data_IF_286522404807
#
_entry.id   IF_286522404807
#
_cell.length_a   1.000
_cell.length_b   1.000
_cell.length_c   1.000
_cell.angle_alpha   90.00
_cell.angle_beta   90.00
_cell.angle_gamma   90.00
#
_symmetry.space_group_name_H-M   'P 1'
#
loop_
_entity.id
_entity.type
_entity.pdbx_description
1 polymer ?
#
# COMPACT_ATOMS: atom_id res chain seq x y z
N UNK A 1 -36.08 -5.39 5.36
CA UNK A 1 -34.87 -5.95 5.25
C UNK A 1 -33.95 -5.11 4.04
N UNK A 2 -34.49 -4.06 3.69
CA UNK A 2 -33.23 -3.56 2.89
C UNK A 2 -32.59 -2.28 3.45
N UNK A 3 -32.73 -1.79 4.41
CA UNK A 3 -32.35 -0.90 4.88
C UNK A 3 -31.32 -0.70 6.27
N UNK A 4 -31.72 -2.20 6.48
CA UNK A 4 -30.67 -2.65 8.01
C UNK A 4 -29.33 -3.05 7.62
N UNK A 5 -29.56 -3.63 6.69
CA UNK A 5 -28.63 -4.29 5.54
C UNK A 5 -26.74 -3.05 5.34
N UNK A 6 -27.95 -1.86 5.20
CA UNK A 6 -26.98 -0.96 4.55
C UNK A 6 -26.66 0.09 5.61
N UNK A 7 -27.38 -0.14 6.74
CA UNK A 7 -26.39 0.70 8.01
C UNK A 7 -24.95 -0.19 8.18
N UNK A 8 -25.18 -1.65 8.35
CA UNK A 8 -24.22 -2.12 9.20
C UNK A 8 -23.24 -2.28 8.12
N UNK A 9 -23.62 -2.52 6.54
CA UNK A 9 -22.47 -1.99 5.87
C UNK A 9 -21.89 -0.73 5.92
N UNK A 10 -22.45 0.24 6.05
CA UNK A 10 -21.76 1.94 6.18
C UNK A 10 -21.29 2.01 7.56
N UNK A 11 -21.55 1.11 8.36
CA UNK A 11 -20.58 0.89 10.17
C UNK A 11 -19.57 0.55 9.71
N UNK A 12 -19.80 -0.41 9.34
CA UNK A 12 -18.17 -1.55 9.04
C UNK A 12 -17.23 -0.83 8.02
N UNK A 13 -17.89 -0.56 6.95
CA UNK A 13 -17.28 0.13 6.24
C UNK A 13 -16.17 1.45 7.09
N UNK A 14 -17.10 2.08 7.72
CA UNK A 14 -16.31 3.59 8.23
C UNK A 14 -15.28 3.26 9.58
N UNK A 15 -15.77 1.98 10.63
CA UNK A 15 -14.36 1.78 11.35
C UNK A 15 -13.54 0.87 10.75
N UNK A 16 -13.61 0.34 9.83
CA UNK A 16 -11.97 -0.22 8.66
C UNK A 16 -11.00 0.99 8.49
N UNK A 17 -11.83 2.02 7.79
CA UNK A 17 -11.20 2.96 7.31
C UNK A 17 -10.65 4.23 8.02
N UNK A 18 -11.46 4.31 8.80
CA UNK A 18 -11.37 5.43 10.02
C UNK A 18 -10.03 5.86 10.36
N UNK A 19 -8.94 4.76 10.79
CA UNK A 19 -7.74 5.47 10.90
C UNK A 19 -6.97 5.72 10.18
N UNK A 20 -7.19 4.82 8.93
CA UNK A 20 -6.08 5.46 7.81
C UNK A 20 -6.49 6.72 7.04
N UNK A 21 -7.72 7.08 6.90
CA UNK A 21 -8.57 8.03 6.91
C UNK A 21 -7.93 9.18 7.45
N UNK A 22 -7.67 8.95 9.01
CA UNK A 22 -6.89 9.96 9.63
C UNK A 22 -5.82 10.84 8.87
N UNK A 23 -4.93 9.86 8.49
CA UNK A 23 -3.73 9.56 7.94
C UNK A 23 -4.26 10.38 6.14
N UNK A 24 -4.66 9.90 5.56
CA UNK A 24 -4.86 10.12 4.28
C UNK A 24 -5.59 11.77 3.94
N UNK A 25 -6.14 12.46 5.00
CA UNK A 25 -6.49 13.37 5.25
C UNK A 25 -5.59 14.16 5.59
N UNK A 26 -4.58 14.14 6.00
CA UNK A 26 -3.11 14.86 6.64
C UNK A 26 -1.66 14.58 5.64
N UNK A 27 -1.86 13.83 5.23
CA UNK A 27 -0.83 13.27 4.60
C UNK A 27 -0.73 13.45 2.58
N UNK A 28 0.05 14.39 2.63
CA UNK A 28 0.09 14.69 0.82
C UNK A 28 0.36 13.48 -0.19
N UNK A 29 0.24 13.12 -1.25
CA UNK A 29 0.43 12.53 -2.17
C UNK A 29 1.56 12.80 -3.02
N UNK A 30 0.92 14.15 -3.25
CA UNK A 30 1.65 15.21 -4.71
C UNK A 30 1.72 16.54 -4.20
N UNK A 31 2.65 17.23 -4.31
CA UNK A 31 2.12 19.20 -4.32
C UNK A 31 1.76 19.49 -6.06
N UNK A 32 0.62 19.99 -6.09
CA UNK A 32 0.54 20.66 -7.47
C UNK A 32 1.03 22.07 -7.84
N UNK A 33 1.51 22.27 -9.36
CA UNK A 33 1.56 23.42 -9.73
C UNK A 33 1.91 24.48 -9.46
N UNK A 34 0.80 24.68 -7.93
CA UNK A 34 -0.03 25.79 -7.20
C UNK A 34 0.73 25.87 -5.91
N UNK A 35 1.75 24.63 -5.64
CA UNK A 35 2.43 24.36 -4.46
C UNK A 35 0.88 24.11 -3.54
N UNK A 36 -0.05 23.62 -3.93
CA UNK A 36 -1.07 23.08 -3.04
C UNK A 36 -0.98 21.72 -3.15
N UNK A 37 -0.87 21.36 -1.56
CA UNK A 37 -0.66 20.21 -1.26
C UNK A 37 -1.98 19.25 -1.68
N UNK A 38 -2.00 18.02 -2.06
CA UNK A 38 -3.29 16.81 -2.45
C UNK A 38 -2.83 15.81 -1.96
N UNK A 39 -3.67 15.86 -0.63
CA UNK A 39 -4.06 14.18 0.21
C UNK A 39 -4.86 12.59 -0.57
N UNK A 40 -4.84 12.16 0.16
CA UNK A 40 -5.50 11.05 -0.21
C UNK A 40 -6.47 11.04 0.03
N UNK A 41 -7.18 11.88 1.19
CA UNK A 41 -8.51 11.82 1.35
C UNK A 41 -10.07 12.64 0.55
N UNK A 42 -8.93 13.40 -0.06
CA UNK A 42 -10.46 14.06 -1.42
C UNK A 42 -11.03 14.91 -0.52
N UNK A 43 -11.63 15.49 -1.50
CA UNK A 43 -13.08 16.62 -1.34
C UNK A 43 -14.48 15.33 -1.09
N UNK A 44 -14.95 15.00 -0.22
CA UNK A 44 -16.12 14.09 -0.26
C UNK A 44 -17.51 14.76 -0.04
N UNK A 45 -17.75 14.82 -1.63
CA UNK A 45 -19.58 15.05 -2.08
C UNK A 45 -20.23 13.85 -2.21
N UNK A 46 -21.27 13.91 -0.84
CA UNK A 46 -22.08 12.80 -0.77
C UNK A 46 -20.74 11.54 -0.75
N UNK A 47 -20.37 11.39 -0.12
CA UNK A 47 -19.48 10.29 0.50
C UNK A 47 -18.11 9.64 -0.77
N UNK A 48 -18.61 10.68 -1.73
CA UNK A 48 -17.33 9.99 -2.83
C UNK A 48 -16.17 11.00 -3.18
N UNK A 49 -14.89 10.20 -3.21
CA UNK A 49 -13.78 11.10 -3.53
C UNK A 49 -13.67 11.96 -5.00
N UNK A 50 -14.24 13.26 -5.04
CA UNK A 50 -14.52 13.20 -6.51
C UNK A 50 -13.95 13.29 -7.14
N UNK A 51 -12.15 13.60 -6.90
CA UNK A 51 -11.03 13.83 -7.72
C UNK A 51 -10.81 12.28 -8.14
N UNK A 52 -10.68 11.82 -8.95
CA UNK A 52 -10.17 10.87 -10.02
C UNK A 52 -8.48 10.16 -9.63
N UNK A 53 -7.93 11.88 -9.26
CA UNK A 53 -6.35 10.97 -9.00
C UNK A 53 -6.24 11.06 -7.80
N UNK A 54 -7.24 11.69 -6.75
CA UNK A 54 -6.74 10.86 -5.54
C UNK A 54 -7.68 9.98 -4.99
N UNK A 55 -8.57 9.14 -5.93
CA UNK A 55 -9.13 8.05 -5.60
C UNK A 55 -8.07 7.28 -6.30
N UNK A 56 -7.47 7.41 -7.21
CA UNK A 56 -6.22 5.92 -7.61
C UNK A 56 -5.08 6.13 -7.01
N UNK A 57 -4.68 7.57 -6.36
CA UNK A 57 -3.28 7.45 -5.22
C UNK A 57 -4.25 6.75 -4.45
N UNK A 58 -5.30 6.66 -3.60
CA UNK A 58 -5.82 5.72 -2.35
C UNK A 58 -5.97 4.37 -3.02
N UNK A 59 -5.95 4.08 -4.21
CA UNK A 59 -6.34 2.83 -4.36
C UNK A 59 -5.08 1.72 -5.04
N UNK A 60 -4.07 2.71 -5.59
CA UNK A 60 -2.81 2.39 -5.36
C UNK A 60 -2.24 1.80 -3.89
N UNK A 61 -2.63 2.43 -2.74
CA UNK A 61 -2.07 2.24 -1.33
C UNK A 61 -3.34 1.26 -0.84
N UNK A 62 -4.13 0.81 -1.16
CA UNK A 62 -4.69 -0.24 -0.69
C UNK A 62 -4.38 -1.97 -2.02
N UNK A 63 -4.11 -1.22 -2.75
CA UNK A 63 -3.75 -2.46 -3.98
C UNK A 63 -2.03 -3.11 -3.15
N UNK A 64 -1.20 -2.33 -2.80
CA UNK A 64 -0.19 -2.54 -2.00
C UNK A 64 -0.36 -3.68 -0.56
N UNK A 65 -1.77 -3.27 -0.38
CA UNK A 65 -2.19 -4.15 1.19
C UNK A 65 -2.85 -5.63 0.29
N UNK A 66 -3.20 -5.38 -1.02
CA UNK A 66 -3.77 -7.00 -1.49
C UNK A 66 -5.47 -6.51 -1.21
N UNK A 67 -5.79 -5.28 -1.08
CA UNK A 67 -7.23 -4.73 -0.69
C UNK A 67 -7.65 -5.49 0.82
N UNK A 68 -6.26 -5.58 1.38
CA UNK A 68 -7.18 -6.68 2.80
C UNK A 68 -7.72 -5.79 3.59
N UNK A 69 -8.97 -5.50 4.52
CA UNK A 69 -9.12 -4.64 5.49
C UNK A 69 -8.00 -4.49 6.26
N UNK A 70 -7.64 -6.04 7.13
CA UNK A 70 -7.02 -6.37 8.30
C UNK A 70 -5.91 -5.85 8.01
N UNK A 71 -4.95 -5.57 7.17
CA UNK A 71 -3.71 -4.62 6.96
C UNK A 71 -4.54 -3.56 6.56
N UNK A 72 -5.28 -3.19 5.71
CA UNK A 72 -5.20 -1.62 5.96
C UNK A 72 -5.28 -0.67 7.31
N UNK A 73 -6.36 -1.55 7.98
CA UNK A 73 -6.89 -1.05 9.38
C UNK A 73 -5.60 -1.03 10.36
N UNK A 74 -4.75 -2.22 10.26
CA UNK A 74 -3.77 -2.51 11.21
C UNK A 74 -2.78 -1.72 10.89
N UNK A 75 -1.86 -1.03 9.51
CA UNK A 75 -1.48 0.14 8.86
C UNK A 75 -1.86 1.77 9.42
N UNK A 76 -3.33 1.67 9.02
CA UNK A 76 -3.90 2.98 9.42
C UNK A 76 -3.68 3.31 11.06
N UNK A 77 -4.19 1.96 11.72
CA UNK A 77 -3.74 2.56 13.44
C UNK A 77 -2.51 3.24 13.57
N UNK A 78 -1.31 2.39 13.56
CA UNK A 78 0.00 2.83 13.65
C UNK A 78 0.12 3.82 12.88
N UNK A 79 -0.02 4.45 12.21
CA UNK A 79 0.28 5.61 11.24
C UNK A 79 -0.84 6.75 11.57
N UNK A 80 -2.33 6.81 11.84
CA UNK A 80 -2.69 7.57 12.56
C UNK A 80 -2.31 8.31 13.92
N UNK A 81 -1.17 7.07 14.86
CA UNK A 81 -0.72 7.67 16.07
C UNK A 81 0.62 8.74 15.26
N UNK A 82 1.09 8.86 14.40
CA UNK A 82 2.30 9.27 13.62
C UNK A 82 2.03 10.59 13.39
N UNK A 83 0.56 11.01 13.19
CA UNK A 83 0.04 12.56 12.97
C UNK A 83 -1.36 12.68 13.95
N UNK A 84 -1.59 12.46 15.09
CA UNK A 84 -2.23 12.34 16.16
C UNK A 84 -2.43 13.79 16.37
N UNK A 85 -1.42 14.63 17.13
CA UNK A 85 -1.19 15.95 17.23
C UNK A 85 -0.73 16.69 16.14
N UNK A 86 -0.50 18.34 16.18
CA UNK A 86 -0.10 18.77 15.27
C UNK A 86 1.01 18.84 15.31
N UNK A 87 2.10 18.32 16.62
CA UNK A 87 3.72 18.10 16.63
C UNK A 87 3.81 17.12 15.69
N UNK A 88 3.28 16.17 16.30
CA UNK A 88 3.88 14.82 16.02
C UNK A 88 3.43 14.74 14.09
N UNK A 89 2.44 15.52 13.55
CA UNK A 89 2.31 15.81 12.01
C UNK A 89 3.63 16.37 11.74
N UNK A 90 3.53 17.49 12.15
CA UNK A 90 4.93 18.20 11.73
C UNK A 90 6.10 17.74 11.35
N UNK A 91 6.44 16.57 12.54
CA UNK A 91 7.64 15.77 12.82
C UNK A 91 7.60 14.14 11.64
N UNK A 92 6.49 14.11 11.26
CA UNK A 92 6.25 12.79 10.69
C UNK A 92 5.90 12.88 9.25
N UNK A 93 5.16 14.02 8.49
CA UNK A 93 4.07 14.42 7.89
C UNK A 93 5.69 14.00 6.75
N UNK A 94 6.62 14.03 6.07
CA UNK A 94 7.27 14.10 5.36
C UNK A 94 7.83 12.91 4.98
N UNK A 95 8.50 11.90 6.26
CA UNK A 95 8.30 10.12 6.19
C UNK A 95 7.36 9.71 5.73
N UNK A 96 6.23 9.95 6.64
CA UNK A 96 5.22 9.27 6.07
C UNK A 96 4.78 9.42 4.37
N UNK A 97 4.92 10.67 3.78
CA UNK A 97 4.56 10.60 2.47
C UNK A 97 5.11 10.27 1.80
N UNK A 98 6.72 10.18 1.84
CA UNK A 98 7.57 9.39 1.47
C UNK A 98 7.38 7.64 1.03
N UNK A 99 6.84 7.18 2.52
CA UNK A 99 6.64 6.10 2.81
C UNK A 99 5.59 5.79 1.86
N UNK A 100 4.48 6.16 1.69
CA UNK A 100 3.29 6.00 1.04
C UNK A 100 3.38 6.23 -0.34
N UNK A 101 4.22 6.93 -0.78
CA UNK A 101 4.92 7.56 -2.07
C UNK A 101 5.15 5.62 -2.48
N UNK A 102 6.69 5.16 -1.51
CA UNK A 102 7.55 4.24 -2.01
C UNK A 102 6.05 2.49 -2.25
N UNK A 103 5.24 2.77 -1.35
CA UNK A 103 4.24 1.62 -0.84
C UNK A 103 3.62 1.67 -2.39
N UNK A 104 3.25 2.22 -2.73
CA UNK A 104 2.29 2.60 -3.76
C UNK A 104 3.40 2.33 -5.64
N UNK A 105 4.86 3.03 -5.46
CA UNK A 105 5.38 2.37 -6.80
C UNK A 105 5.67 1.33 -6.48
N UNK A 106 5.61 0.72 -5.39
CA UNK A 106 6.27 -0.57 -5.50
C UNK A 106 5.13 -1.52 -5.80
N UNK A 107 4.51 -1.79 -5.40
CA UNK A 107 2.78 -2.62 -6.07
C UNK A 107 2.55 -1.81 -7.02
N UNK A 108 2.60 -0.68 -7.64
CA UNK A 108 2.07 -0.46 -9.24
C UNK A 108 3.38 -1.31 -9.32
N UNK A 109 4.78 -1.74 -9.59
CA UNK A 109 5.92 -2.06 -10.03
C UNK A 109 5.33 -3.70 -10.26
N UNK A 110 5.11 -4.04 -8.75
CA UNK A 110 4.62 -5.62 -8.80
C UNK A 110 3.14 -5.80 -9.85
N UNK A 111 2.09 -5.39 -9.12
CA UNK A 111 0.55 -5.67 -9.81
C UNK A 111 1.05 -5.55 -11.53
N UNK A 112 1.00 -4.04 -11.56
CA UNK A 112 0.72 -3.46 -13.20
C UNK A 112 1.63 -3.55 -13.92
N UNK A 113 2.77 -2.97 -13.60
CA UNK A 113 3.99 -2.99 -14.46
C UNK A 113 4.70 -4.35 -14.97
N UNK A 114 4.24 -5.49 -13.58
CA UNK A 114 4.79 -7.00 -14.34
C UNK A 114 3.59 -7.71 -14.56
N UNK A 115 2.91 -7.95 -13.55
CA UNK A 115 1.71 -8.63 -13.67
C UNK A 115 0.18 -8.02 -14.38
N UNK A 116 0.12 -7.20 -14.49
CA UNK A 116 -1.17 -6.61 -15.49
C UNK A 116 -0.80 -6.51 -16.74
N UNK A 117 0.82 -6.25 -17.37
CA UNK A 117 1.69 -6.04 -18.36
C UNK A 117 1.27 -7.93 -19.42
N UNK A 118 2.09 -8.27 -18.34
CA UNK A 118 2.22 -10.10 -18.55
C UNK A 118 0.91 -10.55 -19.02
N UNK A 119 -0.35 -10.32 -18.10
CA UNK A 119 -1.80 -10.87 -18.02
C UNK A 119 -2.05 -10.21 -19.88
N UNK A 120 -2.17 -9.26 -20.53
CA UNK A 120 -2.30 -8.41 -21.41
C UNK A 120 -1.42 -9.19 -22.50
N UNK A 121 -0.62 -9.67 -22.68
CA UNK A 121 0.47 -10.07 -23.28
C UNK A 121 0.58 -11.60 -23.44
N UNK A 122 -0.31 -12.34 -22.94
CA UNK A 122 -0.03 -13.48 -22.74
C UNK A 122 -0.67 -14.16 -23.99
N UNK A 123 -0.83 -13.95 -25.32
CA UNK A 123 -1.11 -14.05 -26.62
C UNK A 123 0.09 -14.28 -27.41
N UNK A 124 1.28 -13.25 -27.08
CA UNK A 124 2.10 -12.74 -27.90
C UNK A 124 3.14 -13.40 -27.14
N UNK A 125 3.32 -14.08 -26.38
CA UNK A 125 4.51 -14.64 -25.68
C UNK A 125 5.15 -16.01 -26.31
N UNK A 126 4.37 -16.64 -27.74
CA UNK A 126 5.17 -17.07 -28.46
C UNK A 126 5.65 -16.67 -29.64
N UNK A 127 5.96 -15.24 -30.15
CA UNK A 127 6.16 -14.42 -30.22
C UNK A 127 8.21 -14.01 -29.89
N UNK A 128 8.38 -14.44 -28.58
CA UNK A 128 9.63 -14.21 -28.02
C UNK A 128 10.60 -14.88 -28.17
N UNK A 129 11.63 -14.67 -28.68
CA UNK A 129 12.89 -15.24 -28.46
C UNK A 129 13.31 -16.38 -27.14
N UNK A 130 13.69 -17.31 -27.66
CA UNK A 130 14.10 -18.19 -26.38
C UNK A 130 14.92 -17.28 -25.62
N UNK A 131 15.70 -16.60 -25.55
CA UNK A 131 16.18 -15.64 -24.62
C UNK A 131 15.64 -14.97 -23.78
N UNK A 132 14.67 -14.02 -24.55
CA UNK A 132 13.85 -13.29 -23.36
C UNK A 132 12.87 -14.04 -23.03
N UNK A 133 12.49 -15.19 -23.40
CA UNK A 133 11.54 -16.57 -22.80
C UNK A 133 12.14 -16.84 -21.62
N UNK A 134 13.62 -17.36 -21.78
CA UNK A 134 14.38 -17.55 -20.43
C UNK A 134 14.60 -16.26 -19.56
N UNK A 135 14.78 -14.98 -19.94
CA UNK A 135 14.81 -13.84 -19.37
C UNK A 135 13.41 -13.57 -18.51
N UNK A 136 12.46 -13.50 -19.16
CA UNK A 136 11.08 -13.56 -18.43
C UNK A 136 10.59 -14.27 -17.38
N UNK A 137 11.12 -15.93 -17.62
CA UNK A 137 11.15 -16.60 -16.39
C UNK A 137 11.83 -16.25 -15.51
N UNK A 138 13.01 -15.92 -15.47
CA UNK A 138 14.85 -15.64 -14.52
C UNK A 138 13.81 -14.69 -13.60
N UNK A 139 13.51 -13.28 -14.40
CA UNK A 139 12.80 -12.33 -13.63
C UNK A 139 11.36 -12.37 -13.13
N UNK A 140 10.77 -13.42 -13.20
CA UNK A 140 9.75 -13.06 -12.61
C UNK A 140 9.74 -14.36 -11.36
N UNK A 141 10.77 -15.16 -11.37
CA UNK A 141 10.95 -16.34 -10.48
C UNK A 141 11.81 -14.88 -9.14
N UNK A 142 12.44 -14.24 -9.43
CA UNK A 142 13.27 -12.85 -8.53
C UNK A 142 12.74 -12.05 -8.16
N UNK A 143 11.37 -11.84 -8.78
CA UNK A 143 10.34 -10.79 -8.41
C UNK A 143 9.46 -11.28 -7.40
N UNK A 144 9.25 -13.04 -7.29
CA UNK A 144 8.55 -13.73 -6.57
C UNK A 144 9.31 -13.79 -5.10
N UNK A 145 10.46 -13.92 -5.53
CA UNK A 145 11.59 -14.01 -4.16
C UNK A 145 11.59 -12.77 -3.83
N UNK A 146 11.46 -11.41 -4.30
CA UNK A 146 11.88 -9.87 -3.69
C UNK A 146 10.25 -9.71 -2.66
N UNK A 147 9.27 -10.40 -3.17
CA UNK A 147 8.06 -9.90 -2.59
C UNK A 147 8.28 -11.03 -1.54
N UNK A 148 8.36 -11.88 -1.23
CA UNK A 148 8.58 -12.93 -0.14
C UNK A 148 9.36 -12.10 0.80
N UNK A 149 10.48 -11.31 0.31
CA UNK A 149 11.55 -10.69 1.41
C UNK A 149 10.60 -9.82 2.31
N UNK A 150 9.67 -9.22 1.53
CA UNK A 150 8.80 -8.16 2.40
C UNK A 150 7.98 -8.73 3.18
N UNK A 151 7.62 -10.00 3.02
CA UNK A 151 6.84 -10.76 4.09
C UNK A 151 7.64 -11.39 4.92
N UNK A 152 9.02 -11.70 4.89
CA UNK A 152 9.63 -12.65 5.88
C UNK A 152 10.69 -11.38 6.47
N UNK A 153 10.88 -9.87 5.90
CA UNK A 153 11.74 -9.20 6.70
C UNK A 153 10.81 -7.66 6.99
N UNK A 154 9.95 -7.89 6.55
CA UNK A 154 9.41 -6.72 7.12
C UNK A 154 7.89 -6.71 8.08
N UNK A 155 7.26 -7.68 7.21
CA UNK A 155 6.06 -8.17 7.71
C UNK A 155 6.31 -9.04 9.00
N UNK A 156 7.17 -9.97 9.16
CA UNK A 156 7.53 -10.90 10.02
C UNK A 156 7.94 -10.30 11.45
N UNK A 157 9.30 -9.20 11.14
CA UNK A 157 9.07 -8.58 11.48
C UNK A 157 7.90 -7.44 12.67
N UNK A 158 7.39 -6.96 11.88
CA UNK A 158 6.49 -6.35 12.77
C UNK A 158 5.23 -7.18 13.20
N UNK A 159 5.13 -8.51 12.96
CA UNK A 159 3.94 -9.20 13.82
C UNK A 159 4.55 -9.64 15.05
N UNK A 160 5.95 -10.10 15.16
CA UNK A 160 6.77 -10.19 16.31
C UNK A 160 6.91 -9.53 17.12
N UNK A 161 7.00 -7.66 17.02
CA UNK A 161 7.21 -6.51 17.58
C UNK A 161 5.61 -6.29 18.03
N UNK A 162 4.89 -6.36 17.09
CA UNK A 162 3.57 -6.07 17.35
C UNK A 162 2.34 -7.22 17.04
N UNK A 163 2.15 -8.40 17.79
CA UNK A 163 1.23 -9.50 17.96
C UNK A 163 -0.25 -8.79 17.51
N UNK A 164 -0.53 -7.68 18.05
CA UNK A 164 -1.93 -7.03 17.61
C UNK A 164 -2.03 -6.85 15.70
N UNK A 165 -1.32 -6.53 14.91
CA UNK A 165 -1.08 -6.72 13.74
C UNK A 165 -1.79 -8.17 12.60
N UNK A 166 -1.54 -9.61 13.58
CA UNK A 166 -1.87 -10.38 13.50
C UNK A 166 -3.61 -10.58 13.99
N UNK A 167 -3.80 -10.09 15.08
CA UNK A 167 -5.27 -10.09 15.53
C UNK A 167 -6.04 -9.05 14.39
N UNK A 168 -5.68 -7.98 13.70
CA UNK A 168 -6.00 -7.30 12.75
C UNK A 168 -6.52 -7.83 11.11
N UNK A 169 -5.82 -8.82 11.10
CA UNK A 169 -5.47 -9.88 9.81
C UNK A 169 -7.31 -10.86 9.77
N UNK A 170 -7.26 -10.97 11.01
CA UNK A 170 -8.95 -11.90 11.30
C UNK A 170 -9.83 -11.15 10.84
N UNK A 171 -10.49 -10.93 9.56
CA UNK A 171 -11.22 -10.42 9.48
C UNK A 171 -12.65 -10.75 10.36
N UNK A 172 -12.69 -11.50 11.23
CA UNK A 172 -13.82 -11.81 12.52
C UNK A 172 -13.99 -10.98 13.64
N UNK A 173 -13.00 -10.27 13.81
CA UNK A 173 -12.90 -9.58 14.63
C UNK A 173 -12.76 -7.95 15.09
N UNK A 174 -14.05 -7.58 14.35
CA UNK A 174 -14.52 -6.55 13.61
C UNK A 174 -14.88 -5.19 15.27
N UNK A 175 -15.48 -5.75 16.47
CA UNK A 175 -15.82 -5.39 17.28
C UNK A 175 -15.21 -5.32 18.78
N UNK A 176 -14.75 -4.33 19.00
CA UNK A 176 -14.47 -3.90 20.67
C UNK A 176 -13.07 -4.10 21.33
N UNK A 177 -12.00 -4.47 20.72
CA UNK A 177 -10.55 -4.08 21.45
C UNK A 177 -9.34 -2.81 21.30
N UNK A 178 -9.78 -2.08 20.25
CA UNK A 178 -9.12 -1.13 19.70
C UNK A 178 -8.10 -0.47 20.74
N UNK A 179 -8.85 -0.14 21.61
CA UNK A 179 -8.65 1.25 22.34
C UNK A 179 -8.05 1.05 23.31
N UNK A 180 -7.28 -0.10 24.15
CA UNK A 180 -6.45 -0.65 25.70
C UNK A 180 -4.97 -1.11 25.02
N UNK A 181 -5.08 -1.65 24.26
CA UNK A 181 -3.49 -2.62 23.72
C UNK A 181 -2.86 -1.68 23.24
N UNK A 182 -3.49 -0.98 21.99
CA UNK A 182 -2.91 0.87 21.37
C UNK A 182 -2.47 1.42 22.04
N UNK A 183 -3.26 2.02 23.46
CA UNK A 183 -3.12 3.43 23.99
C UNK A 183 -1.80 3.06 24.50
N UNK A 184 -0.88 2.14 24.68
CA UNK A 184 0.45 2.36 25.21
C UNK A 184 1.50 2.11 24.38
N UNK A 185 1.40 2.14 22.90
CA UNK A 185 2.26 2.31 21.94
C UNK A 185 2.13 3.48 21.46
N UNK A 186 3.31 4.51 21.34
CA UNK A 186 3.57 5.60 21.22
C UNK A 186 4.34 5.92 19.89
N UNK A 187 4.01 7.10 19.90
CA UNK A 187 4.04 7.89 18.34
C UNK A 187 6.02 7.27 18.06
N UNK A 188 6.52 7.75 19.04
CA UNK A 188 8.28 7.53 19.11
C UNK A 188 8.42 5.90 18.88
N UNK A 189 8.00 5.09 19.53
CA UNK A 189 8.13 3.87 19.88
C UNK A 189 7.96 3.34 17.90
N UNK A 190 6.84 3.82 17.49
CA UNK A 190 6.83 3.05 15.95
C UNK A 190 7.75 3.48 15.36
N UNK A 191 8.15 4.87 15.52
CA UNK A 191 9.02 5.56 14.65
C UNK A 191 10.47 4.81 14.60
N UNK A 192 10.75 4.64 16.02
CA UNK A 192 12.14 3.83 16.57
C UNK A 192 12.34 2.60 15.65
N UNK A 193 10.96 2.18 15.73
CA UNK A 193 11.02 0.59 15.20
C UNK A 193 11.12 0.47 13.93
N UNK A 194 10.07 1.26 13.46
CA UNK A 194 10.24 1.31 11.93
C UNK A 194 11.37 1.88 10.98
N UNK A 195 12.40 2.75 11.68
CA UNK A 195 13.47 2.84 11.76
C UNK A 195 14.43 1.62 11.10
N UNK A 196 14.81 0.88 12.28
CA UNK A 196 15.21 -0.54 12.26
C UNK A 196 15.08 -1.60 10.71
N UNK A 197 13.84 -0.87 10.21
CA UNK A 197 13.20 -2.11 9.20
C UNK A 197 13.48 -0.91 7.92
N UNK A 198 12.95 0.20 7.73
CA UNK A 198 13.19 0.84 6.22
C UNK A 198 14.21 1.03 5.04
N UNK A 199 15.58 1.14 5.80
CA UNK A 199 16.42 0.25 4.72
C UNK A 199 16.16 -0.90 4.02
N UNK A 200 15.94 -1.83 4.71
CA UNK A 200 15.20 -3.15 4.39
C UNK A 200 14.32 -2.99 2.77
N UNK A 201 13.43 -2.46 3.92
CA UNK A 201 12.17 -2.04 3.04
C UNK A 201 12.37 -0.99 1.38
N UNK A 202 13.09 -0.10 1.58
CA UNK A 202 13.48 0.61 0.89
C UNK A 202 14.14 -0.24 -0.63
N UNK A 203 15.15 -1.45 0.22
CA UNK A 203 16.29 -2.21 -0.51
C UNK A 203 15.12 -2.86 -1.63
N UNK A 204 14.40 -3.76 -0.72
CA UNK A 204 13.30 -4.95 -1.75
C UNK A 204 12.22 -4.16 -2.55
N UNK A 205 11.81 -3.09 -2.31
CA UNK A 205 11.09 -2.05 -2.90
C UNK A 205 11.83 -1.83 -4.19
N UNK A 206 13.10 -0.78 -4.32
CA UNK A 206 13.84 -0.80 -5.21
C UNK A 206 14.27 -1.90 -6.44
N UNK A 207 14.33 -3.04 -5.58
CA UNK A 207 14.69 -4.60 -6.45
C UNK A 207 13.19 -4.75 -7.39
N UNK A 208 12.31 -4.64 -6.56
CA UNK A 208 11.19 -5.12 -7.22
C UNK A 208 10.76 -3.97 -8.36
N UNK A 209 10.82 -2.68 -7.76
CA UNK A 209 10.50 -2.21 -8.80
C UNK A 209 11.52 -1.92 -10.30
N UNK A 210 12.58 -2.85 -10.10
CA UNK A 210 13.94 -3.02 -11.06
C UNK A 210 13.51 -4.33 -11.97
N UNK A 211 13.41 -5.24 -11.44
CA UNK A 211 12.72 -6.21 -11.78
C UNK A 211 11.63 -6.39 -12.68
N UNK A 212 10.42 -5.90 -12.33
CA UNK A 212 9.06 -5.05 -12.53
C UNK A 212 9.32 -4.23 -14.08
N UNK A 213 10.57 -3.34 -14.46
CA UNK A 213 10.57 -2.56 -15.25
C UNK A 213 11.26 -3.84 -16.23
N UNK A 214 12.19 -4.37 -15.87
CA UNK A 214 12.93 -5.21 -16.89
C UNK A 214 11.79 -6.31 -17.67
N UNK A 215 10.72 -7.38 -16.73
CA UNK A 215 9.58 -7.84 -17.15
C UNK A 215 8.76 -7.09 -18.14
N UNK A 216 8.70 -5.39 -18.07
CA UNK A 216 7.36 -4.53 -18.74
C UNK A 216 8.45 -4.80 -19.98
N UNK A 217 9.73 -4.52 -20.12
CA UNK A 217 10.38 -4.06 -21.22
C UNK A 217 10.65 -5.00 -22.13
N UNK A 218 10.04 -6.14 -21.42
CA UNK A 218 10.52 -7.93 -22.51
C UNK A 218 9.18 -7.63 -22.95
N UNK A 219 8.10 -7.44 -21.93
CA UNK A 219 6.56 -7.31 -22.72
C UNK A 219 5.95 -6.48 -24.01
N UNK A 220 6.39 -4.96 -23.69
CA UNK A 220 6.06 -3.91 -24.03
C UNK A 220 6.43 -3.71 -25.78
N UNK A 221 7.47 -5.00 -26.19
CA UNK A 221 7.96 -4.80 -27.71
C UNK A 221 6.90 -5.44 -28.50
N UNK A 222 5.34 -5.60 -27.64
CA UNK A 222 4.26 -6.33 -29.05
C UNK A 222 3.63 -5.25 -28.83
N UNK A 223 3.50 -3.84 -27.85
CA UNK A 223 2.80 -3.01 -28.40
C UNK A 223 3.47 -1.93 -29.77
N UNK A 224 4.29 -2.61 -30.54
CA UNK A 224 4.80 -1.47 -31.50
C UNK A 224 4.16 -1.97 -32.65
N UNK A 225 2.85 -2.63 -32.82
CA UNK A 225 2.61 -2.60 -34.84
C UNK A 225 1.08 -1.90 -34.45
N UNK A 226 1.04 -0.54 -34.88
CA UNK A 226 -0.09 -0.15 -35.12
C UNK A 226 0.13 1.13 -36.36
#
# INVERSE_FOLDING_TARGET
>A
MGRYFDYYSSLYYRNIFDSIDKVFNKVPYKVDDNGKELVYGGVKVSGRVEDKTTASARDEVLLAFGYSNGFTRAFGVFASKLVATPALLAKNKVKLKDLLIKIRKCAKAYYVDAYDTLQNNLSNLESLSAAEVKSLHDNLALLKAEREKLVSKILQPLKNKYPIIEEYLIEEYLANSDSEILANITADEIETYWNTLSAEFDSICNEIMMISGEIKGILDRFEVKG
#
